data_IF_859556527880
#
_entry.id   IF_859556527880
#
_cell.length_a   1.000
_cell.length_b   1.000
_cell.length_c   1.000
_cell.angle_alpha   90.00
_cell.angle_beta   90.00
_cell.angle_gamma   90.00
#
_symmetry.space_group_name_H-M   'P 1'
#
loop_
_entity.id
_entity.type
_entity.pdbx_description
1 polymer ?
#
# COMPACT_ATOMS: atom_id res chain seq x y z
N UNK A 1 9.52 -0.03 -2.69
CA UNK A 1 9.97 -1.24 -2.46
C UNK A 1 8.98 -2.40 -2.18
N UNK A 2 8.74 -3.51 -2.26
CA UNK A 2 8.06 -4.86 -1.78
C UNK A 2 8.67 -5.03 -0.46
N UNK A 3 8.19 -4.94 0.90
CA UNK A 3 8.65 -5.94 1.75
C UNK A 3 8.17 -6.75 2.09
N UNK A 4 8.43 -7.71 3.29
CA UNK A 4 8.17 -8.35 3.52
C UNK A 4 8.74 -8.39 5.19
N UNK A 5 7.45 -8.24 6.45
CA UNK A 5 7.37 -8.22 7.33
C UNK A 5 6.20 -9.11 8.00
N UNK A 6 6.82 -9.21 9.39
CA UNK A 6 6.15 -9.67 10.34
C UNK A 6 5.24 -9.20 10.96
N UNK A 7 3.65 -9.44 10.61
CA UNK A 7 2.87 -8.29 11.37
C UNK A 7 2.65 -8.33 12.81
N UNK A 8 2.47 -6.80 13.30
CA UNK A 8 2.77 -6.76 14.81
C UNK A 8 2.00 -7.44 15.53
N UNK A 9 0.44 -7.70 15.25
CA UNK A 9 -0.78 -8.17 15.80
C UNK A 9 -0.58 -9.13 15.80
N UNK A 10 0.15 -10.23 15.11
CA UNK A 10 0.07 -11.48 14.83
C UNK A 10 2.04 -11.86 14.72
N UNK A 11 2.45 -11.97 15.19
CA UNK A 11 3.99 -12.32 14.89
C UNK A 11 4.30 -13.72 14.72
N UNK A 12 3.35 -14.74 15.04
CA UNK A 12 3.73 -16.05 14.90
C UNK A 12 2.86 -16.21 13.65
N UNK A 13 2.32 -16.23 12.96
CA UNK A 13 1.64 -15.74 11.50
C UNK A 13 2.51 -16.06 10.45
N UNK A 14 2.16 -16.21 9.29
CA UNK A 14 2.89 -16.00 8.22
C UNK A 14 3.14 -14.41 7.55
N UNK A 15 4.49 -14.19 7.34
CA UNK A 15 5.11 -13.51 6.77
C UNK A 15 3.89 -12.66 5.87
N UNK A 16 4.06 -11.04 5.75
CA UNK A 16 3.20 -10.11 4.89
C UNK A 16 3.98 -9.35 3.57
N UNK A 17 3.79 -9.62 2.45
CA UNK A 17 4.45 -8.75 1.45
C UNK A 17 3.29 -8.06 0.99
N UNK A 18 4.04 -6.57 1.82
CA UNK A 18 3.14 -5.38 1.14
C UNK A 18 4.48 -4.51 0.33
N UNK A 19 3.67 -3.61 -0.26
CA UNK A 19 4.48 -2.40 -0.72
C UNK A 19 5.10 -1.32 0.65
N UNK A 20 6.17 -0.97 0.50
CA UNK A 20 6.48 0.38 1.25
C UNK A 20 5.65 1.91 0.53
N UNK A 21 4.77 2.37 1.36
CA UNK A 21 4.22 3.75 0.18
C UNK A 21 4.29 5.05 1.36
N UNK A 22 4.73 4.73 2.59
CA UNK A 22 4.99 6.04 3.09
C UNK A 22 6.26 5.98 4.06
N UNK A 23 7.21 6.80 4.06
CA UNK A 23 8.26 6.75 5.26
C UNK A 23 7.96 7.51 6.33
N UNK A 24 8.79 7.69 7.44
CA UNK A 24 8.89 8.39 8.37
C UNK A 24 8.61 9.78 8.03
N UNK A 25 7.82 10.55 8.77
CA UNK A 25 7.38 12.15 8.82
C UNK A 25 6.16 12.27 7.05
N UNK A 26 6.74 11.21 6.42
CA UNK A 26 5.16 11.33 5.90
C UNK A 26 3.71 11.40 5.54
N UNK A 27 3.36 12.39 5.31
CA UNK A 27 1.86 12.45 5.19
C UNK A 27 0.69 11.75 4.23
N UNK A 28 0.59 10.42 3.95
CA UNK A 28 -0.05 9.91 2.97
C UNK A 28 -1.70 10.11 3.50
N UNK A 29 -2.13 10.63 1.99
CA UNK A 29 -3.83 10.84 1.62
C UNK A 29 -4.16 10.05 0.72
N UNK A 30 -5.32 9.66 0.92
CA UNK A 30 -6.06 8.32 0.06
C UNK A 30 -7.44 8.96 -0.18
N UNK A 31 -8.14 9.55 -1.68
CA UNK A 31 -9.11 9.73 -2.24
C UNK A 31 -9.66 8.38 -2.21
N UNK A 32 -10.77 8.26 -2.00
CA UNK A 32 -11.73 6.89 -2.37
C UNK A 32 -11.35 6.07 -2.40
N UNK A 33 -10.37 5.66 -1.43
CA UNK A 33 -9.27 4.25 -1.32
C UNK A 33 -9.07 4.05 -2.64
N UNK A 34 -8.59 5.13 -3.08
CA UNK A 34 -7.82 4.54 -4.68
C UNK A 34 -6.89 5.24 -4.79
N UNK A 35 -6.64 6.73 -4.94
CA UNK A 35 -6.16 7.26 -5.38
C UNK A 35 -4.68 7.68 -3.88
N UNK A 36 -3.62 7.38 -4.56
CA UNK A 36 -3.05 7.73 -3.19
C UNK A 36 -2.14 9.01 -3.21
N UNK A 37 -1.94 9.95 -2.71
CA UNK A 37 -0.86 11.08 -2.53
C UNK A 37 0.28 10.64 -1.43
N UNK A 38 1.53 11.09 -1.73
CA UNK A 38 2.77 11.50 -0.66
C UNK A 38 2.95 12.79 -0.44
N UNK A 39 3.08 13.93 0.53
CA UNK A 39 3.12 14.86 0.92
C UNK A 39 2.34 15.67 -0.37
N UNK A 40 1.31 15.63 -0.67
CA UNK A 40 0.40 16.01 -1.21
C UNK A 40 0.88 15.60 -2.73
N UNK A 41 2.03 14.70 -2.99
CA UNK A 41 2.00 15.08 -4.75
C UNK A 41 1.11 13.35 -4.90
N UNK A 42 0.65 13.00 -5.77
CA UNK A 42 -0.24 12.31 -6.01
C UNK A 42 0.81 11.26 -6.96
N UNK A 43 0.53 10.13 -6.37
CA UNK A 43 1.18 8.95 -7.39
C UNK A 43 0.73 8.80 -8.59
N UNK A 44 1.33 8.74 -9.77
CA UNK A 44 0.93 8.25 -10.90
C UNK A 44 0.24 6.89 -11.24
N UNK A 45 -1.09 6.99 -12.23
CA UNK A 45 -1.50 5.86 -12.53
C UNK A 45 -1.86 5.58 -13.67
N UNK A 46 -1.63 4.78 -14.25
CA UNK A 46 -2.34 4.38 -15.74
C UNK A 46 -3.16 3.48 -15.40
N UNK A 47 -3.96 3.01 -16.44
CA UNK A 47 -5.65 2.02 -16.43
C UNK A 47 -4.64 1.51 -17.17
N UNK A 48 -4.62 -0.25 -17.14
CA UNK A 48 -4.47 -0.91 -18.08
C UNK A 48 -5.92 -2.18 -18.20
N UNK A 49 -6.70 -2.10 -17.81
CA UNK A 49 -7.81 -2.36 -18.24
C UNK A 49 -8.42 -3.65 -17.01
N UNK A 50 -9.25 -4.22 -17.65
CA UNK A 50 -10.21 -5.44 -16.31
C UNK A 50 -9.79 -6.75 -16.52
N UNK A 51 -9.28 -7.48 -15.05
CA UNK A 51 -9.41 -8.65 -14.90
C UNK A 51 -10.76 -9.31 -14.39
N UNK A 52 -10.75 -10.57 -14.59
CA UNK A 52 -11.47 -10.68 -13.91
C UNK A 52 -11.38 -12.28 -13.46
N UNK A 53 -11.50 -12.87 -12.12
CA UNK A 53 -10.16 -13.29 -11.51
C UNK A 53 -11.77 -15.00 -11.51
N UNK A 54 -11.32 -16.48 -11.13
CA UNK A 54 -11.75 -17.24 -11.84
C UNK A 54 -13.19 -17.91 -10.52
N UNK A 55 -13.71 -16.59 -9.68
CA UNK A 55 -14.92 -16.38 -8.87
C UNK A 55 -15.93 -15.40 -9.72
N UNK A 56 -15.37 -15.05 -10.75
CA UNK A 56 -15.91 -13.69 -11.79
C UNK A 56 -16.19 -12.24 -11.04
N UNK A 57 -15.12 -12.33 -10.28
CA UNK A 57 -14.86 -10.78 -9.62
C UNK A 57 -14.22 -9.91 -10.52
N UNK A 58 -14.65 -8.89 -10.53
CA UNK A 58 -13.71 -7.89 -12.09
C UNK A 58 -13.33 -7.29 -11.35
N UNK A 59 -11.80 -6.88 -11.50
CA UNK A 59 -10.88 -5.86 -10.90
C UNK A 59 -10.42 -4.30 -12.17
N UNK A 60 -10.68 -3.40 -12.16
CA UNK A 60 -9.94 -2.75 -12.52
C UNK A 60 -8.24 -2.44 -12.28
N UNK A 61 -7.50 -2.45 -13.38
CA UNK A 61 -5.81 -2.47 -13.12
C UNK A 61 -5.55 -1.74 -13.32
N UNK A 62 -4.43 -1.36 -12.75
CA UNK A 62 -3.19 0.25 -12.63
C UNK A 62 -2.13 -0.38 -12.74
N UNK A 63 -1.31 0.66 -13.75
CA UNK A 63 0.20 0.70 -13.28
C UNK A 63 -0.04 2.08 -12.57
N UNK A 64 0.95 1.64 -11.38
CA UNK A 64 1.56 2.59 -10.11
C UNK A 64 2.88 3.35 -10.12
N UNK A 65 2.86 3.74 -10.04
CA UNK A 65 4.45 4.51 -9.96
C UNK A 65 4.69 5.64 -8.78
N UNK A 66 5.83 5.14 -7.82
CA UNK A 66 6.43 6.13 -6.59
C UNK A 66 7.11 6.96 -7.57
N UNK A 67 7.46 8.10 -6.53
CA UNK A 67 8.07 8.92 -6.62
C UNK A 67 9.71 8.80 -6.90
N UNK A 68 10.10 7.81 -6.61
CA UNK A 68 11.43 6.79 -6.75
C UNK A 68 11.48 6.03 -8.10
N UNK A 69 10.43 6.29 -8.84
CA UNK A 69 9.91 5.57 -10.67
C UNK A 69 9.93 4.14 -10.04
N UNK A 70 9.54 3.59 -9.29
CA UNK A 70 9.17 2.01 -8.67
C UNK A 70 7.64 2.19 -9.62
N UNK A 71 7.47 1.42 -10.92
CA UNK A 71 6.03 0.81 -11.40
C UNK A 71 5.87 -0.06 -10.72
N UNK A 72 4.54 -0.65 -10.95
CA UNK A 72 4.23 -1.39 -10.07
C UNK A 72 2.64 -2.16 -10.49
N UNK A 73 2.08 -3.23 -10.73
CA UNK A 73 0.59 -3.32 -10.93
C UNK A 73 -0.32 -3.33 -9.51
N UNK A 74 -1.09 -2.98 -9.48
CA UNK A 74 -2.46 -2.41 -8.77
C UNK A 74 -3.84 -3.22 -9.11
N UNK A 75 -4.91 -3.50 -8.13
CA UNK A 75 -5.96 -3.48 -8.72
C UNK A 75 -7.22 -3.63 -7.60
N UNK A 76 -8.35 -2.90 -7.79
CA UNK A 76 -9.49 -2.61 -7.10
C UNK A 76 -10.27 -3.68 -7.61
N UNK A 77 -11.42 -3.63 -7.19
CA UNK A 77 -12.91 -4.07 -7.56
C UNK A 77 -13.40 -3.21 -7.93
N UNK A 78 -13.67 -3.55 -9.69
CA UNK A 78 -14.28 -2.61 -10.04
C UNK A 78 -15.33 -2.20 -10.08
N UNK A 79 -16.18 -2.85 -9.71
CA UNK A 79 -18.23 -1.84 -8.81
C UNK A 79 -17.71 -1.96 -7.17
N UNK A 80 -16.66 -1.71 -6.87
CA UNK A 80 -16.72 -0.91 -5.70
C UNK A 80 -16.89 0.69 -6.04
N UNK A 81 -18.10 0.91 -6.40
CA UNK A 81 -18.11 2.61 -6.43
C UNK A 81 -18.28 3.17 -4.80
N UNK A 82 -18.07 4.57 -4.85
CA UNK A 82 -18.32 4.62 -3.30
C UNK A 82 -18.74 6.10 -4.00
N UNK A 83 -20.52 6.24 -3.44
CA UNK A 83 -21.81 7.48 -4.18
C UNK A 83 -20.75 9.10 -3.08
N UNK A 84 -20.29 8.63 -2.41
CA UNK A 84 -19.76 9.73 -1.33
C UNK A 84 -18.12 9.73 -1.14
N UNK A 85 -17.82 11.02 -1.57
CA UNK A 85 -16.49 11.20 -1.66
C UNK A 85 -15.73 10.80 -0.23
N UNK A 86 -14.59 9.97 -0.41
CA UNK A 86 -13.62 9.57 1.04
C UNK A 86 -12.32 10.00 0.90
N UNK A 87 -12.25 10.38 1.88
CA UNK A 87 -10.72 11.26 2.14
C UNK A 87 -10.13 10.31 3.71
N UNK A 88 -9.01 9.55 3.30
CA UNK A 88 -8.25 9.20 4.52
C UNK A 88 -6.98 9.92 4.41
N UNK A 89 -6.30 10.45 5.88
CA UNK A 89 -5.07 10.49 5.97
C UNK A 89 -4.38 10.17 7.03
N UNK A 90 -3.13 10.12 6.84
CA UNK A 90 -2.11 9.43 7.34
C UNK A 90 -1.14 10.01 7.80
N UNK A 91 -0.55 10.43 9.29
CA UNK A 91 0.23 10.97 9.22
C UNK A 91 1.48 9.64 9.90
N UNK A 92 2.73 9.05 8.97
CA UNK A 92 3.66 8.37 9.28
C UNK A 92 4.60 8.58 10.59
N UNK A 93 4.64 8.20 11.52
CA UNK A 93 5.11 8.61 12.95
C UNK A 93 6.70 8.11 12.56
N UNK A 94 7.45 9.11 13.39
CA UNK A 94 9.27 9.08 13.91
C UNK A 94 9.39 6.89 13.43
N UNK A 95 9.99 6.58 13.20
CA UNK A 95 10.93 5.86 13.22
C UNK A 95 9.50 4.01 12.88
N UNK A 96 8.40 4.80 11.93
CA UNK A 96 7.32 3.65 11.67
C UNK A 96 7.36 4.11 9.93
N UNK A 97 6.44 3.29 9.09
CA UNK A 97 6.49 2.89 8.03
C UNK A 97 4.87 2.49 7.52
N UNK A 98 4.51 3.04 6.08
CA UNK A 98 3.13 2.63 5.95
C UNK A 98 2.71 2.11 4.42
N UNK A 99 2.00 1.17 4.34
CA UNK A 99 2.03 -0.54 3.85
C UNK A 99 0.69 -0.45 3.28
N UNK A 100 0.83 -0.93 1.51
CA UNK A 100 -0.07 -0.91 0.68
C UNK A 100 0.13 -2.72 0.55
N UNK A 101 -1.48 -2.90 0.27
CA UNK A 101 -1.00 -4.16 -1.09
C UNK A 101 -1.40 -3.61 -1.64
N UNK A 102 -0.92 -4.71 -2.79
CA UNK A 102 -1.02 -4.23 -4.57
C UNK A 102 -2.65 -4.99 -4.82
N UNK A 103 -3.16 -5.97 -3.74
CA UNK A 103 -4.87 -6.43 -4.07
C UNK A 103 -5.48 -4.85 -3.71
N UNK A 104 -5.42 -4.23 -3.56
CA UNK A 104 -5.81 -3.12 -2.78
C UNK A 104 -7.02 -3.11 -2.29
N UNK A 105 -8.30 -3.68 -2.57
CA UNK A 105 -9.56 -4.33 -1.96
C UNK A 105 -9.78 -5.25 -1.08
N UNK A 106 -8.34 -6.45 -1.59
CA UNK A 106 -8.69 -7.07 -0.54
C UNK A 106 -6.90 -7.60 0.66
N UNK A 107 -6.77 -6.56 0.93
CA UNK A 107 -5.30 -6.69 1.44
C UNK A 107 -5.66 -5.67 2.94
N UNK A 108 -5.32 -6.52 4.06
CA UNK A 108 -5.43 -5.86 5.52
C UNK A 108 -4.19 -5.48 5.53
N UNK A 109 -3.80 -4.03 5.21
CA UNK A 109 -2.67 -2.98 5.43
C UNK A 109 -2.70 -1.63 6.21
N UNK A 110 -1.66 -1.50 6.04
CA UNK A 110 -1.55 0.10 6.99
C UNK A 110 -3.06 0.61 6.62
N UNK A 111 -4.05 0.63 5.49
CA UNK A 111 -5.42 1.50 6.21
C UNK A 111 -6.28 0.58 7.04
N UNK A 112 -5.99 -0.44 7.88
CA UNK A 112 -6.91 -1.68 8.55
C UNK A 112 -5.75 -1.74 9.73
N UNK A 113 -5.71 -3.49 9.70
CA UNK A 113 -5.31 -4.07 10.29
C UNK A 113 -3.87 -4.10 11.29
N UNK A 114 -3.27 -3.77 9.90
CA UNK A 114 -1.41 -3.21 9.88
C UNK A 114 -1.04 -2.33 11.13
N UNK A 115 -2.08 -1.07 10.93
CA UNK A 115 -1.68 0.16 11.05
C UNK A 115 -0.33 0.57 10.67
N UNK A 116 0.37 1.20 11.10
CA UNK A 116 2.15 1.88 11.03
C UNK A 116 2.80 0.83 11.47
N UNK A 117 4.08 0.47 10.67
CA UNK A 117 4.43 -0.61 11.27
C UNK A 117 6.38 -0.17 11.60
N UNK A 118 6.64 -0.44 12.75
CA UNK A 118 7.38 0.24 13.19
C UNK A 118 8.87 -0.60 12.52
N UNK A 119 9.78 0.20 13.19
CA UNK A 119 11.25 -0.10 11.96
C UNK A 119 11.50 -1.48 12.32
N UNK A 120 11.29 -2.10 13.98
CA UNK A 120 12.00 -3.27 14.09
C UNK A 120 11.52 -4.51 13.52
N UNK A 121 10.11 -3.69 13.34
CA UNK A 121 8.98 -5.48 12.89
C UNK A 121 9.44 -5.82 11.33
N UNK A 122 10.73 -5.01 10.94
CA UNK A 122 10.90 -5.25 9.24
C UNK A 122 12.04 -6.37 9.58
N UNK A 123 11.84 -7.35 8.77
CA UNK A 123 12.42 -8.64 8.51
C UNK A 123 14.29 -8.14 8.13
N UNK A 124 15.78 -8.25 8.59
CA UNK A 124 16.84 -7.49 8.31
C UNK A 124 16.87 -7.67 6.84
N UNK A 125 16.62 -8.62 5.70
CA UNK A 125 17.02 -8.77 4.60
C UNK A 125 16.26 -7.34 4.28
N UNK A 126 15.18 -7.18 4.88
CA UNK A 126 14.70 -5.56 4.55
C UNK A 126 14.78 -4.12 5.01
N UNK A 127 15.60 -4.19 6.13
CA UNK A 127 16.36 -3.60 6.65
C UNK A 127 17.45 -2.93 5.79
N UNK A 128 18.23 -3.62 5.50
CA UNK A 128 19.48 -3.99 4.75
C UNK A 128 19.16 -2.94 3.17
N UNK A 129 18.18 -3.63 2.46
CA UNK A 129 17.50 -2.72 1.45
C UNK A 129 17.11 -1.23 1.66
N UNK A 130 17.06 -0.97 2.20
CA UNK A 130 16.35 0.87 2.65
C UNK A 130 17.90 1.09 3.44
N UNK A 131 18.85 1.33 3.70
CA UNK A 131 19.78 1.36 3.97
C UNK A 131 20.77 1.27 2.85
N UNK A 132 20.51 0.80 2.03
CA UNK A 132 21.61 1.12 0.80
C UNK A 132 21.00 2.07 -0.54
N UNK A 133 20.55 3.18 -0.27
CA UNK A 133 19.96 3.75 -1.59
C UNK A 133 20.52 5.57 -1.43
#
# INVERSE_FOLDING_TARGET
DVIVFQPPHDPLSEKYIKRLIGLPGDTIKIIDGQQVFINDIPINREYIGKYVNEKGVEYDQYFETLPNNVKYLTQFIAKKHREIRHISVFHVPENHYFFLGDNRDNSADSRFDIGYVHLNNLVSKARFIWFSA
#
